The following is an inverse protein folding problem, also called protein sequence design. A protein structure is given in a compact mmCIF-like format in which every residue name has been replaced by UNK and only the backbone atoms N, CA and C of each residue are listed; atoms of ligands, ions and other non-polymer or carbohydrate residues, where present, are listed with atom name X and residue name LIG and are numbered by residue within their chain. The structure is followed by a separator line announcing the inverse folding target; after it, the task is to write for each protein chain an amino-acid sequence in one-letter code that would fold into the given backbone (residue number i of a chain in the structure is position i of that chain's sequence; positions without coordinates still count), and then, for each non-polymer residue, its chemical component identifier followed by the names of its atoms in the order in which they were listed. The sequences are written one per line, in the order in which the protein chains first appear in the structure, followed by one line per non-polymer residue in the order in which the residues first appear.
data_IF_959696283268
#
_entry.id   IF_959696283268
#
_cell.length_a   1.000
_cell.length_b   1.000
_cell.length_c   1.000
_cell.angle_alpha   90.00
_cell.angle_beta   90.00
_cell.angle_gamma   90.00
#
_symmetry.space_group_name_H-M   'P 1'
#
loop_
_entity.id
_entity.type
_entity.pdbx_description
1 polymer ?
#
# COMPACT_ATOMS: atom_id res chain seq x y z
N UNK A 1 14.36 -25.55 -60.24
CA UNK A 1 13.79 -24.53 -59.43
C UNK A 1 13.48 -24.57 -58.19
N UNK A 2 14.13 -23.90 -57.46
CA UNK A 2 13.70 -23.84 -55.57
C UNK A 2 14.48 -22.97 -55.03
N UNK A 3 13.41 -21.75 -54.98
CA UNK A 3 14.24 -20.39 -54.94
C UNK A 3 14.09 -20.06 -53.22
N UNK A 4 15.12 -19.94 -52.65
CA UNK A 4 15.35 -20.18 -50.96
C UNK A 4 14.89 -18.49 -50.37
N UNK A 5 13.88 -18.45 -49.94
CA UNK A 5 13.82 -16.89 -49.00
C UNK A 5 14.77 -17.17 -48.41
N UNK A 6 15.12 -16.02 -48.24
CA UNK A 6 15.74 -15.64 -46.51
C UNK A 6 15.26 -14.54 -45.94
N UNK A 7 14.71 -15.15 -45.32
CA UNK A 7 14.01 -14.00 -44.04
C UNK A 7 15.12 -13.79 -42.91
N UNK A 8 14.92 -12.37 -43.08
CA UNK A 8 16.23 -11.72 -42.22
C UNK A 8 15.36 -11.05 -40.94
N UNK A 9 15.22 -12.08 -39.82
CA UNK A 9 14.19 -11.80 -38.70
C UNK A 9 14.88 -10.55 -37.90
N UNK A 10 14.56 -9.37 -38.23
CA UNK A 10 15.34 -7.95 -37.19
C UNK A 10 14.48 -8.29 -36.47
N UNK A 11 16.01 -8.24 -35.26
CA UNK A 11 16.30 -8.79 -34.15
C UNK A 11 15.92 -7.36 -33.21
N UNK A 12 14.93 -6.75 -33.02
CA UNK A 12 14.40 -5.30 -32.24
C UNK A 12 14.94 -5.38 -30.84
N UNK A 13 16.00 -4.63 -30.43
CA UNK A 13 16.86 -5.40 -29.07
C UNK A 13 15.61 -4.10 -28.40
N UNK A 14 15.13 -4.29 -27.93
CA UNK A 14 14.17 -3.49 -26.77
C UNK A 14 15.13 -3.57 -25.67
N UNK A 15 15.77 -2.15 -25.43
CA UNK A 15 16.78 -1.65 -24.97
C UNK A 15 16.05 -1.17 -23.59
N UNK A 16 16.02 -2.29 -22.64
CA UNK A 16 15.46 -2.22 -21.16
C UNK A 16 15.71 -0.74 -20.24
N UNK A 17 15.04 0.12 -20.72
CA UNK A 17 15.90 1.31 -20.02
C UNK A 17 15.60 0.79 -18.45
N UNK A 18 16.81 0.94 -17.83
CA UNK A 18 16.93 1.01 -16.04
C UNK A 18 16.23 2.04 -15.50
N UNK A 19 15.24 2.50 -15.62
CA UNK A 19 14.63 3.36 -14.39
C UNK A 19 15.35 4.02 -13.24
N UNK A 20 15.12 4.92 -12.87
CA UNK A 20 16.25 5.68 -12.23
C UNK A 20 15.48 4.77 -10.59
N UNK A 21 16.42 5.02 -9.70
CA UNK A 21 15.79 4.38 -8.38
C UNK A 21 15.32 5.33 -8.18
N UNK A 22 13.72 5.13 -6.66
CA UNK A 22 13.31 6.38 -6.53
C UNK A 22 14.08 6.93 -4.98
N UNK A 23 15.26 8.15 -4.90
CA UNK A 23 16.08 7.92 -4.00
C UNK A 23 15.11 8.70 -3.16
N UNK A 24 15.76 8.44 -1.45
CA UNK A 24 14.99 8.97 -0.58
C UNK A 24 14.66 10.92 -0.58
N UNK A 25 15.61 11.18 -1.29
CA UNK A 25 14.90 12.57 -1.57
C UNK A 25 13.55 13.15 -2.44
N UNK A 26 13.53 12.41 -3.04
CA UNK A 26 12.50 12.93 -4.18
C UNK A 26 11.00 12.85 -3.35
N UNK A 27 10.85 12.07 -2.18
CA UNK A 27 9.35 12.17 -1.62
C UNK A 27 9.15 12.89 -0.30
N UNK A 28 10.74 13.46 0.44
CA UNK A 28 10.33 14.33 1.32
C UNK A 28 10.24 15.30 1.28
N UNK A 29 9.83 15.97 0.26
CA UNK A 29 8.47 16.87 -0.02
C UNK A 29 7.41 17.07 0.89
N UNK A 30 7.01 15.88 0.34
CA UNK A 30 5.32 15.18 0.63
C UNK A 30 5.34 14.68 2.33
N UNK A 31 6.55 14.99 3.05
CA UNK A 31 6.58 14.74 4.54
C UNK A 31 5.67 15.84 5.16
N UNK A 32 4.52 15.81 6.02
CA UNK A 32 4.51 16.83 6.48
C UNK A 32 5.75 17.45 8.17
N UNK A 33 5.14 18.47 8.14
CA UNK A 33 6.30 19.53 9.08
C UNK A 33 5.76 18.27 10.21
N UNK A 34 6.66 17.88 11.23
CA UNK A 34 5.60 17.71 12.58
C UNK A 34 5.48 15.49 12.64
N UNK A 35 5.56 14.73 11.56
CA UNK A 35 5.86 13.63 10.35
C UNK A 35 7.22 13.01 10.29
N UNK A 36 7.82 11.89 10.29
CA UNK A 36 8.93 10.88 9.97
C UNK A 36 8.05 9.48 8.90
N UNK A 37 8.90 9.45 8.27
CA UNK A 37 8.59 8.14 7.33
C UNK A 37 8.84 6.92 8.45
N UNK A 38 7.65 5.90 8.14
CA UNK A 38 8.14 4.32 8.81
C UNK A 38 7.87 3.87 8.43
N UNK A 39 7.17 3.74 6.77
CA UNK A 39 7.61 2.74 5.93
C UNK A 39 7.41 3.48 4.95
N UNK A 40 8.41 3.02 3.61
CA UNK A 40 8.53 3.50 2.03
C UNK A 40 8.15 2.01 1.35
N UNK A 41 7.33 2.20 0.21
CA UNK A 41 6.92 0.86 -0.51
C UNK A 41 6.92 1.32 -1.81
N UNK A 42 7.88 0.66 -3.09
CA UNK A 42 7.65 1.23 -4.24
C UNK A 42 7.07 0.03 -5.27
N UNK A 43 6.15 0.41 -6.54
CA UNK A 43 5.78 -0.62 -6.89
C UNK A 43 4.82 0.14 -8.05
N UNK A 44 4.20 -0.08 -9.15
CA UNK A 44 3.79 -0.16 -10.01
C UNK A 44 2.02 -0.21 -9.48
N UNK A 45 1.12 1.10 -9.12
CA UNK A 45 0.21 1.39 -8.49
C UNK A 45 -1.52 1.39 -9.54
N UNK A 46 -0.70 1.98 -10.32
CA UNK A 46 -1.64 2.97 -11.52
C UNK A 46 -1.56 2.06 -12.78
N UNK A 47 -0.86 0.98 -13.17
CA UNK A 47 -1.09 0.04 -14.66
C UNK A 47 0.41 0.86 -15.43
N UNK A 48 0.71 2.15 -15.05
CA UNK A 48 1.34 2.65 -16.17
C UNK A 48 2.76 2.09 -16.35
N UNK A 49 3.59 0.83 -15.66
CA UNK A 49 4.52 0.43 -15.65
C UNK A 49 5.54 1.10 -14.90
N UNK A 50 5.63 1.73 -14.23
CA UNK A 50 6.50 3.06 -13.79
C UNK A 50 6.14 2.97 -12.42
N UNK A 51 7.21 2.60 -11.69
CA UNK A 51 7.21 2.56 -9.94
C UNK A 51 6.82 3.90 -9.46
N UNK A 52 5.93 3.84 -8.54
CA UNK A 52 5.19 4.63 -7.50
C UNK A 52 5.67 4.24 -6.07
N UNK A 53 5.31 5.15 -5.18
CA UNK A 53 5.91 5.03 -3.60
C UNK A 53 4.51 5.36 -3.31
N UNK A 54 4.67 4.22 -2.20
CA UNK A 54 3.50 4.43 -0.96
C UNK A 54 4.48 4.98 0.25
N UNK A 55 4.00 6.12 1.34
CA UNK A 55 4.89 6.38 2.55
C UNK A 55 3.32 6.13 3.70
N UNK A 56 4.48 5.46 4.80
CA UNK A 56 3.50 5.37 6.05
C UNK A 56 4.14 6.25 6.43
N UNK A 57 3.40 7.71 7.26
CA UNK A 57 4.47 7.95 8.29
C UNK A 57 3.51 7.80 9.36
N UNK A 58 4.31 8.64 10.31
CA UNK A 58 4.19 8.32 12.10
C UNK A 58 4.54 9.61 12.42
N UNK A 59 3.76 10.24 13.33
CA UNK A 59 3.82 11.23 14.63
C UNK A 59 5.36 11.39 15.03
N UNK A 60 6.14 12.41 15.01
CA UNK A 60 7.24 12.47 16.20
C UNK A 60 7.01 12.87 17.30
N UNK A 61 5.87 12.61 18.03
CA UNK A 61 5.38 13.92 19.48
C UNK A 61 4.05 12.79 19.62
N UNK A 62 3.94 12.89 20.89
CA UNK A 62 3.07 12.48 21.35
C UNK A 62 1.64 14.04 21.58
N UNK A 63 1.32 14.27 20.70
CA UNK A 63 -0.12 15.12 20.40
C UNK A 63 0.24 15.95 18.89
N UNK A 64 0.91 15.38 17.79
CA UNK A 64 1.00 15.99 16.79
C UNK A 64 -0.59 15.71 15.86
N UNK A 65 -0.87 16.83 15.23
CA UNK A 65 -1.77 16.96 14.77
C UNK A 65 -2.10 16.79 12.91
N UNK A 66 -3.12 16.38 11.90
CA UNK A 66 -3.67 16.52 10.91
C UNK A 66 -5.28 16.14 11.20
N UNK A 67 -5.92 16.21 12.54
CA UNK A 67 -5.81 16.99 13.51
C UNK A 67 -6.39 15.82 14.96
N UNK A 68 -5.78 15.45 14.62
CA UNK A 68 -5.94 14.11 15.91
C UNK A 68 -4.38 13.18 16.21
N UNK A 69 -3.97 13.07 17.54
CA UNK A 69 -2.98 12.97 17.86
C UNK A 69 -2.99 11.28 17.93
N UNK A 70 -1.88 11.15 17.15
CA UNK A 70 -2.06 9.15 17.13
C UNK A 70 -2.28 8.91 15.29
N UNK A 71 -2.73 9.51 14.50
CA UNK A 71 -2.77 9.76 12.83
C UNK A 71 -1.34 9.20 12.29
N UNK A 72 -1.50 7.92 11.59
CA UNK A 72 -0.73 7.47 10.46
C UNK A 72 -0.71 7.80 9.36
N UNK A 73 -0.87 8.80 8.62
CA UNK A 73 -1.15 9.05 6.94
C UNK A 73 -0.68 8.47 6.34
N UNK A 74 -1.29 7.45 5.60
CA UNK A 74 -0.93 6.64 4.12
C UNK A 74 -1.21 7.29 3.08
N UNK A 75 0.24 7.43 2.40
CA UNK A 75 -0.19 8.35 0.95
C UNK A 75 0.56 7.46 -0.03
N UNK A 76 -0.08 8.00 -1.02
CA UNK A 76 -0.05 7.43 -3.00
C UNK A 76 0.77 8.45 -3.38
N UNK A 77 1.93 8.52 -3.70
CA UNK A 77 2.61 9.05 -4.96
C UNK A 77 2.89 8.43 -5.83
N UNK A 78 2.19 9.36 -7.29
CA UNK A 78 2.40 8.62 -8.20
C UNK A 78 3.39 9.33 -8.87
N UNK A 79 4.17 8.40 -10.08
CA UNK A 79 5.41 9.05 -10.49
C UNK A 79 5.10 9.07 -12.07
N UNK A 80 5.24 10.47 -12.93
CA UNK A 80 4.87 10.32 -14.38
C UNK A 80 5.85 9.83 -15.05
N UNK A 81 5.74 10.46 -16.34
CA UNK A 81 7.25 9.68 -17.67
C UNK A 81 8.60 10.16 -17.47
N UNK A 82 8.43 11.59 -16.29
CA UNK A 82 10.03 11.96 -16.45
C UNK A 82 10.02 12.44 -15.00
N UNK A 83 9.68 11.13 -14.57
CA UNK A 83 10.49 10.85 -13.18
C UNK A 83 9.89 11.47 -11.81
N UNK A 84 9.02 12.21 -11.92
CA UNK A 84 8.52 13.29 -11.27
C UNK A 84 7.46 12.78 -10.20
N UNK A 85 7.35 12.61 -8.89
CA UNK A 85 6.49 12.24 -7.65
C UNK A 85 5.08 13.41 -7.57
N UNK A 86 3.79 12.84 -7.59
CA UNK A 86 3.05 13.82 -7.36
C UNK A 86 1.70 13.21 -5.73
N UNK A 87 1.49 13.63 -5.62
CA UNK A 87 0.73 13.57 -4.16
C UNK A 87 -0.91 13.00 -5.21
N UNK A 88 -1.17 11.67 -4.38
CA UNK A 88 -2.78 11.14 -5.20
C UNK A 88 -3.13 10.89 -4.46
N UNK A 89 -2.98 10.48 -3.40
CA UNK A 89 -3.96 9.98 -1.96
C UNK A 89 -3.10 10.47 -0.67
N UNK A 90 -4.12 10.98 0.20
CA UNK A 90 -3.73 10.83 1.66
C UNK A 90 -4.62 10.47 2.57
N UNK A 91 -4.85 9.26 3.24
CA UNK A 91 -5.45 8.48 3.79
C UNK A 91 -5.18 8.84 5.08
N UNK A 92 -6.13 9.01 6.57
CA UNK A 92 -5.16 9.32 8.00
C UNK A 92 -5.82 8.25 8.59
N UNK A 93 -7.00 7.61 8.40
CA UNK A 93 -7.78 6.33 8.89
C UNK A 93 -7.51 4.74 9.03
N UNK A 94 -6.59 4.68 7.50
CA UNK A 94 -6.33 3.50 6.95
C UNK A 94 -5.45 2.91 7.72
N UNK A 95 -5.01 2.77 8.55
CA UNK A 95 -3.60 2.84 9.15
C UNK A 95 -4.00 3.19 10.99
N UNK A 96 -4.27 2.16 11.85
CA UNK A 96 -4.13 2.64 13.12
C UNK A 96 -3.15 3.35 14.02
N UNK A 97 -2.96 3.75 14.96
CA UNK A 97 -2.56 4.46 15.86
C UNK A 97 -1.51 3.36 16.30
N UNK A 98 0.05 4.40 16.35
CA UNK A 98 1.47 3.37 17.29
C UNK A 98 0.87 2.78 18.79
N UNK A 99 -0.04 3.36 18.95
CA UNK A 99 0.08 2.52 20.61
C UNK A 99 -1.08 2.03 20.62
N UNK A 100 -2.20 1.57 19.97
CA UNK A 100 -3.44 0.94 20.05
C UNK A 100 -3.41 -0.46 19.76
N UNK A 101 -1.85 -1.49 19.46
CA UNK A 101 -2.28 -2.39 19.53
C UNK A 101 -2.23 -3.70 20.73
N UNK A 102 -2.19 -3.25 21.53
CA UNK A 102 -2.28 -3.83 23.16
C UNK A 102 -1.05 -4.72 23.31
N UNK A 103 -0.79 -5.74 23.66
CA UNK A 103 0.51 -6.26 23.98
C UNK A 103 1.60 -6.29 22.88
N UNK A 104 1.04 -6.44 22.03
CA UNK A 104 1.69 -6.89 20.62
C UNK A 104 2.71 -4.82 19.70
N UNK A 105 2.26 -3.94 20.70
CA UNK A 105 2.61 -2.74 20.47
C UNK A 105 2.58 -2.17 19.31
N UNK A 106 3.32 -1.63 18.22
CA UNK A 106 2.96 -1.02 16.80
C UNK A 106 2.17 -2.17 15.70
N UNK A 107 0.73 -1.28 16.09
CA UNK A 107 -0.42 -2.47 15.38
C UNK A 107 0.48 -2.66 13.21
N UNK A 108 1.08 -1.90 12.95
CA UNK A 108 1.54 -1.66 11.70
C UNK A 108 2.16 -2.71 11.34
N UNK A 109 2.18 -4.02 10.53
CA UNK A 109 3.24 -5.00 9.94
C UNK A 109 4.21 -4.23 8.61
N UNK A 110 3.14 -4.32 7.96
CA UNK A 110 3.90 -4.16 6.58
C UNK A 110 3.18 -3.77 5.28
N UNK A 111 3.66 -2.60 3.84
CA UNK A 111 2.98 -2.46 3.38
C UNK A 111 3.56 -3.75 1.96
N UNK A 112 2.54 -3.80 1.11
CA UNK A 112 3.03 -5.11 -0.21
C UNK A 112 2.63 -4.15 -0.93
N UNK A 113 2.94 -3.95 -2.46
CA UNK A 113 2.24 -4.07 -3.23
C UNK A 113 2.74 -4.54 -4.30
N UNK A 114 1.65 -5.57 -5.11
CA UNK A 114 1.42 -6.12 -6.16
C UNK A 114 0.45 -6.07 -7.45
N UNK A 115 0.59 -6.04 -8.64
CA UNK A 115 -0.68 -5.98 -9.80
C UNK A 115 -1.56 -4.75 -9.52
N UNK A 116 -1.03 -3.61 -9.76
CA UNK A 116 -1.50 -2.45 -9.24
C UNK A 116 -2.29 -2.29 -8.15
N UNK A 117 -1.76 -3.07 -6.98
CA UNK A 117 -2.66 -3.04 -6.07
C UNK A 117 -2.05 -3.01 -4.52
N UNK A 118 -2.33 -2.32 -3.53
CA UNK A 118 -1.56 -2.47 -1.89
C UNK A 118 -2.42 -3.24 -1.26
N UNK A 119 -1.64 -4.19 -0.26
CA UNK A 119 -2.03 -4.19 1.03
C UNK A 119 -1.57 -4.23 2.06
N UNK A 120 -1.48 -3.61 3.10
CA UNK A 120 -1.88 -3.44 4.62
C UNK A 120 -1.93 -4.65 5.07
N UNK A 121 -0.87 -5.13 5.92
CA UNK A 121 -1.01 -5.94 6.87
C UNK A 121 -0.99 -5.34 8.71
N UNK A 122 -1.90 -5.39 9.41
CA UNK A 122 -1.59 -5.00 11.00
C UNK A 122 -2.34 -6.18 11.55
N UNK A 123 -1.65 -5.97 13.36
CA UNK A 123 -1.70 -7.39 13.79
C UNK A 123 -1.53 -6.62 15.42
N UNK A 124 -2.65 -6.90 15.85
CA UNK A 124 -3.07 -6.43 17.14
C UNK A 124 -3.71 -6.87 18.45
N UNK A 125 -4.24 -6.70 19.72
CA UNK A 125 -4.43 -7.65 20.90
C UNK A 125 -3.16 -7.88 21.74
N UNK A 126 -4.38 -8.96 22.51
CA UNK A 126 -3.06 -9.24 23.73
C UNK A 126 -3.60 -10.11 23.82
N UNK A 127 -4.74 -11.46 24.65
CA UNK A 127 -4.89 -12.91 24.65
C UNK A 127 -5.46 -12.99 23.35
N UNK A 128 -6.45 -12.53 22.80
CA UNK A 128 -7.27 -12.19 21.35
C UNK A 128 -6.26 -11.28 20.87
N UNK A 129 -5.88 -11.89 19.53
CA UNK A 129 -4.60 -11.60 18.67
C UNK A 129 -5.23 -11.57 17.10
N UNK A 130 -5.93 -10.32 16.42
CA UNK A 130 -6.05 -9.94 15.52
C UNK A 130 -5.17 -9.92 14.51
N UNK A 131 -4.82 -10.26 13.37
CA UNK A 131 -4.49 -10.32 11.97
C UNK A 131 -5.34 -9.73 11.39
N UNK A 132 -5.23 -8.29 10.40
CA UNK A 132 -5.89 -7.62 9.29
C UNK A 132 -4.76 -7.68 7.62
N UNK A 133 -5.28 -8.16 7.04
CA UNK A 133 -5.24 -7.85 5.61
C UNK A 133 -5.55 -6.90 4.79
N UNK A 134 -5.78 -5.90 4.35
CA UNK A 134 -6.34 -5.06 3.42
C UNK A 134 -6.14 -4.81 2.37
N UNK A 135 -6.67 -5.09 1.43
CA UNK A 135 -6.21 -4.57 -0.31
C UNK A 135 -7.07 -4.04 -0.75
N UNK A 136 -6.55 -3.17 -1.25
CA UNK A 136 -7.06 -2.30 -2.35
C UNK A 136 -6.37 -2.21 -4.33
N UNK A 137 -7.47 -2.45 -4.93
CA UNK A 137 -6.53 -2.21 -6.10
C UNK A 137 -7.01 -1.23 -7.17
N UNK A 138 -6.79 -0.81 -8.00
CA UNK A 138 -6.41 0.38 -8.99
C UNK A 138 -8.17 0.01 -10.27
N UNK A 139 -8.39 0.93 -10.12
CA UNK A 139 -9.63 1.06 -10.76
C UNK A 139 -9.36 2.05 -11.84
N UNK A 140 -8.83 1.72 -13.40
CA UNK A 140 -8.90 2.98 -14.26
C UNK A 140 -9.76 4.01 -14.45
N UNK A 141 -10.86 3.30 -14.48
CA UNK A 141 -12.37 4.14 -14.85
C UNK A 141 -12.87 5.30 -13.59
N UNK A 142 -12.19 4.67 -12.98
CA UNK A 142 -12.65 5.95 -11.48
C UNK A 142 -11.46 6.63 -11.55
N UNK A 143 -9.77 6.34 -11.66
CA UNK A 143 -8.54 7.15 -11.44
C UNK A 143 -8.14 6.76 -9.88
N UNK A 144 -8.92 5.88 -9.20
CA UNK A 144 -8.63 5.63 -7.55
C UNK A 144 -8.53 4.00 -7.60
N UNK A 145 -8.20 3.77 -6.17
CA UNK A 145 -8.11 2.11 -5.44
C UNK A 145 -8.68 2.37 -4.54
N UNK A 146 -9.63 0.76 -5.02
CA UNK A 146 -10.84 0.66 -4.24
C UNK A 146 -10.92 -0.18 -3.80
N UNK A 147 -11.73 -0.85 -2.21
CA UNK A 147 -10.94 -1.98 -1.52
C UNK A 147 -11.98 -3.21 -2.17
N UNK A 148 -10.91 -4.21 -2.08
CA UNK A 148 -11.11 -5.21 -2.90
C UNK A 148 -10.85 -6.27 -2.24
N UNK A 149 -10.39 -6.88 -1.48
CA UNK A 149 -9.84 -7.59 -0.33
C UNK A 149 -9.91 -7.82 1.46
N UNK A 150 -10.65 -7.81 2.53
CA UNK A 150 -10.09 -7.84 4.12
C UNK A 150 -10.48 -9.30 3.75
N UNK A 151 -8.78 -9.65 4.98
CA UNK A 151 -8.16 -11.07 5.60
C UNK A 151 -8.42 -10.87 7.26
N UNK A 152 -9.40 -11.31 7.84
CA UNK A 152 -9.21 -11.22 9.36
C UNK A 152 -8.74 -12.30 9.98
N UNK A 153 -7.93 -12.50 10.71
CA UNK A 153 -7.34 -13.59 11.33
C UNK A 153 -7.08 -13.31 12.89
N UNK A 154 -8.08 -14.07 13.61
CA UNK A 154 -7.76 -14.02 15.26
C UNK A 154 -7.60 -15.11 16.03
N UNK A 155 -6.78 -15.33 16.76
CA UNK A 155 -6.60 -16.63 17.68
C UNK A 155 -5.93 -15.56 18.97
N UNK A 156 -6.30 -17.17 19.97
CA UNK A 156 -6.00 -16.91 21.11
C UNK A 156 -4.56 -17.54 21.33
N UNK A 157 -3.94 -16.58 22.34
CA UNK A 157 -2.56 -16.61 22.78
C UNK A 157 -2.54 -18.01 23.66
N UNK A 158 -3.90 -18.71 24.07
CA UNK A 158 -3.54 -19.66 25.11
C UNK A 158 -3.96 -21.14 24.51
N UNK A 159 -4.57 -20.48 22.86
CA UNK A 159 -5.57 -21.91 22.00
C UNK A 159 -5.15 -21.56 21.10
N UNK A 160 -3.99 -21.83 20.22
CA UNK A 160 -4.31 -22.23 18.98
C UNK A 160 -5.01 -22.88 18.05
N UNK A 161 -5.86 -23.63 18.64
CA UNK A 161 -6.55 -24.77 17.86
C UNK A 161 -7.56 -23.66 17.43
N UNK A 162 -8.26 -23.31 18.16
CA UNK A 162 -9.02 -21.52 18.24
C UNK A 162 -9.11 -20.53 17.53
N UNK A 163 -8.13 -20.75 16.19
CA UNK A 163 -7.54 -19.50 15.17
C UNK A 163 -8.86 -19.45 13.80
N UNK A 164 -9.24 -18.46 14.09
CA UNK A 164 -10.60 -18.02 12.69
C UNK A 164 -9.91 -17.27 12.25
N UNK A 165 -10.17 -17.73 10.80
CA UNK A 165 -10.02 -16.61 9.61
C UNK A 165 -11.46 -16.73 8.77
N UNK A 166 -11.69 -15.19 8.65
CA UNK A 166 -12.74 -14.54 7.80
C UNK A 166 -12.15 -13.74 6.40
N UNK A 167 -13.04 -14.01 5.53
CA UNK A 167 -12.37 -13.30 4.28
C UNK A 167 -13.66 -12.75 3.30
N UNK A 168 -13.30 -11.44 3.52
CA UNK A 168 -14.46 -10.88 2.54
C UNK A 168 -14.33 -10.31 1.19
N UNK A 169 -14.49 -10.74 0.26
CA UNK A 169 -14.09 -9.81 -1.32
C UNK A 169 -15.62 -9.95 -2.22
N UNK A 170 -15.67 -8.80 -3.13
CA UNK A 170 -16.56 -9.36 -4.02
C UNK A 170 -17.38 -8.18 -3.30
N UNK A 171 -18.72 -9.04 -3.91
CA UNK A 171 -20.14 -8.95 -3.45
C UNK A 171 -20.32 -8.73 -1.77
N UNK A 172 -19.58 -8.88 -0.97
CA UNK A 172 -19.38 -9.07 0.34
C UNK A 172 -18.89 -7.99 0.51
N UNK A 173 -18.31 -7.19 -0.36
CA UNK A 173 -17.78 -5.96 0.22
C UNK A 173 -18.63 -4.81 -0.25
N UNK A 174 -18.28 -3.48 -0.24
CA UNK A 174 -18.85 -1.98 -1.09
C UNK A 174 -17.61 -1.59 -1.77
N UNK A 175 -17.44 -1.21 -3.04
CA UNK A 175 -16.56 -0.86 -3.67
C UNK A 175 -15.98 0.70 -2.90
N UNK A 176 -15.72 0.63 -1.98
CA UNK A 176 -15.05 1.86 -0.88
C UNK A 176 -13.76 2.18 -1.62
N UNK A 177 -13.35 4.12 -1.52
CA UNK A 177 -12.45 4.74 -2.10
C UNK A 177 -11.00 4.48 -0.74
N UNK A 178 -10.02 4.87 -1.16
CA UNK A 178 -9.00 4.92 -0.51
C UNK A 178 -9.43 6.00 0.67
N UNK A 179 -9.66 6.55 -0.29
CA UNK A 179 -10.08 8.21 0.27
C UNK A 179 -11.14 8.05 1.17
N UNK A 180 -12.10 7.40 0.98
CA UNK A 180 -13.11 7.25 2.47
C UNK A 180 -13.14 6.43 3.25
N UNK A 181 -11.95 5.18 3.32
CA UNK A 181 -12.12 4.35 4.12
C UNK A 181 -11.72 4.38 5.37
N UNK A 182 -12.41 4.21 6.33
CA UNK A 182 -11.82 4.47 7.97
C UNK A 182 -11.62 3.07 9.00
N UNK A 183 -11.31 2.04 8.29
CA UNK A 183 -11.26 0.53 8.77
C UNK A 183 -12.27 -0.19 9.10
N UNK A 184 -12.65 -1.15 9.24
CA UNK A 184 -12.92 -2.38 9.41
C UNK A 184 -12.99 -2.53 11.37
#
# INVERSE_FOLDING_TARGET
MKTFFLSLALLSAIALRAQPPIGHDAFKKFVPTGYEVRDTVSGDLNGDHIPDVVLVLQSKAAGASLDTPGSRPFMILLRNNHYQLSLAVTNRDLILPADIGGTQGDPYVSTTIDNCSFTIQQYYGSRERTRTETTFCYVPSKQDWLLNKVVITTENALDADATKTVIKKGKQLKPVSIRDYTGE
#
